data_IF_168163002479
#
_entry.id   IF_168163002479
#
_cell.length_a   1.000
_cell.length_b   1.000
_cell.length_c   1.000
_cell.angle_alpha   90.00
_cell.angle_beta   90.00
_cell.angle_gamma   90.00
#
_symmetry.space_group_name_H-M   'P 1'
#
loop_
_entity.id
_entity.type
_entity.pdbx_description
1 polymer ?
#
# COMPACT_ATOMS: atom_id res chain seq x y z
N UNK A 1 -9.64 3.13 32.38
CA UNK A 1 -8.54 2.93 31.53
C UNK A 1 -8.43 1.90 30.27
N UNK A 2 -9.09 2.49 29.11
CA UNK A 2 -9.68 1.59 28.53
C UNK A 2 -8.43 0.68 27.65
N UNK A 3 -8.34 -0.31 27.96
CA UNK A 3 -8.08 -1.39 26.92
C UNK A 3 -8.06 -1.78 25.70
N UNK A 4 -7.91 -0.95 24.77
CA UNK A 4 -8.60 -0.62 23.79
C UNK A 4 -8.07 -2.46 23.02
N UNK A 5 -8.17 -3.31 22.81
CA UNK A 5 -8.28 -4.45 22.10
C UNK A 5 -7.69 -4.04 20.87
N UNK A 6 -5.76 -3.41 20.80
CA UNK A 6 -5.16 -3.51 19.78
C UNK A 6 -5.00 -4.58 18.57
N UNK A 7 -6.28 -4.23 17.59
CA UNK A 7 -6.60 -5.52 16.67
C UNK A 7 -5.65 -5.05 16.04
N UNK A 8 -4.72 -5.54 15.43
CA UNK A 8 -3.99 -5.10 14.23
C UNK A 8 -4.06 -5.36 13.40
N UNK A 9 -4.94 -4.20 12.61
CA UNK A 9 -5.90 -4.34 11.42
C UNK A 9 -5.23 -4.81 10.09
N UNK A 10 -5.91 -5.68 9.77
CA UNK A 10 -5.87 -7.01 8.41
C UNK A 10 -5.52 -6.23 7.38
N UNK A 11 -4.21 -6.94 6.76
CA UNK A 11 -2.96 -6.11 5.74
C UNK A 11 -4.36 -5.15 4.85
N UNK A 12 -5.35 -5.65 3.92
CA UNK A 12 -6.26 -5.57 3.41
C UNK A 12 -7.17 -4.15 3.81
N UNK A 13 -7.45 -4.46 5.19
CA UNK A 13 -8.12 -2.85 5.71
C UNK A 13 -7.27 -1.65 5.59
N UNK A 14 -6.27 -2.20 5.87
CA UNK A 14 -4.63 -1.17 5.64
C UNK A 14 -4.84 -0.26 4.43
N UNK A 15 -4.59 -1.24 3.50
CA UNK A 15 -4.32 -1.19 1.95
C UNK A 15 -5.74 -0.04 1.88
N UNK A 16 -6.95 -0.71 2.09
CA UNK A 16 -7.59 0.40 1.22
C UNK A 16 -7.89 1.68 2.10
N UNK A 17 -7.92 1.44 3.20
CA UNK A 17 -7.98 2.82 4.18
C UNK A 17 -6.46 3.66 3.52
N UNK A 18 -5.58 3.12 3.32
CA UNK A 18 -4.27 3.77 2.04
C UNK A 18 -4.93 4.73 1.11
N UNK A 19 -5.38 3.61 0.10
CA UNK A 19 -5.95 3.68 -1.19
C UNK A 19 -7.28 5.03 -1.23
N UNK A 20 -7.88 5.15 -0.29
CA UNK A 20 -9.00 5.73 0.15
C UNK A 20 -8.53 7.04 0.56
N UNK A 21 -7.78 7.28 1.51
CA UNK A 21 -6.87 8.29 1.84
C UNK A 21 -6.06 9.24 0.88
N UNK A 22 -5.65 8.51 0.00
CA UNK A 22 -4.80 8.95 -1.06
C UNK A 22 -5.71 9.61 -1.94
N UNK A 23 -6.94 9.07 -2.07
CA UNK A 23 -8.20 9.52 -3.15
C UNK A 23 -8.89 10.66 -2.62
N UNK A 24 -9.09 10.69 -1.07
CA UNK A 24 -9.61 11.95 -0.80
C UNK A 24 -8.49 13.55 -0.75
N UNK A 25 -6.71 12.81 -1.06
CA UNK A 25 -6.21 13.90 -1.19
C UNK A 25 -6.75 14.40 -2.68
N UNK A 26 -6.98 13.50 -3.56
CA UNK A 26 -7.05 14.34 -5.35
C UNK A 26 -8.00 14.37 -5.12
N UNK A 27 -9.20 14.31 -4.64
CA UNK A 27 -10.65 14.50 -4.84
C UNK A 27 -10.63 15.70 -4.27
N UNK A 28 -9.87 16.09 -3.07
CA UNK A 28 -9.72 17.48 -2.28
C UNK A 28 -9.43 18.43 -3.21
N UNK A 29 -10.83 19.32 -3.92
CA UNK A 29 -10.10 20.68 -3.72
C UNK A 29 -9.93 21.86 -2.65
N UNK A 30 -9.36 20.87 -1.85
CA UNK A 30 -9.73 21.26 -0.15
C UNK A 30 -8.65 22.17 0.21
N UNK A 31 -9.08 23.31 1.11
CA UNK A 31 -7.63 24.19 1.16
C UNK A 31 -6.96 23.77 2.00
N UNK A 32 -5.94 24.23 2.20
CA UNK A 32 -4.27 23.63 2.49
C UNK A 32 -4.46 23.01 3.89
N UNK A 33 -5.65 23.25 5.04
CA UNK A 33 -5.67 22.55 6.20
C UNK A 33 -5.72 20.51 6.31
N UNK A 34 -7.00 20.63 4.88
CA UNK A 34 -7.16 19.22 5.33
C UNK A 34 -6.32 18.20 4.50
N UNK A 35 -5.44 19.33 3.49
CA UNK A 35 -4.23 18.26 2.82
C UNK A 35 -3.42 18.36 3.85
N UNK A 36 -3.19 18.92 4.82
CA UNK A 36 -1.87 18.41 5.89
C UNK A 36 -2.36 17.07 6.91
N UNK A 37 -3.66 16.99 7.31
CA UNK A 37 -4.27 15.98 7.67
C UNK A 37 -4.04 14.59 7.12
N UNK A 38 -4.43 14.38 5.77
CA UNK A 38 -4.66 13.93 4.99
C UNK A 38 -3.13 13.35 4.54
N UNK A 39 -2.16 14.42 4.74
CA UNK A 39 -0.73 13.79 4.92
C UNK A 39 -0.10 13.10 5.67
N UNK A 40 -0.15 13.29 6.82
CA UNK A 40 0.13 13.27 7.76
C UNK A 40 -1.21 11.30 8.14
N UNK A 41 -2.12 11.47 7.80
CA UNK A 41 -2.96 10.17 8.00
C UNK A 41 -2.44 8.64 6.72
N UNK A 42 -2.01 9.45 5.19
CA UNK A 42 -0.74 8.39 4.43
C UNK A 42 -0.28 8.17 4.98
N UNK A 43 1.06 8.78 5.88
CA UNK A 43 2.08 8.53 6.23
C UNK A 43 2.07 7.30 6.86
N UNK A 44 1.45 7.59 7.88
CA UNK A 44 0.69 6.79 9.07
C UNK A 44 0.34 5.27 8.42
N UNK A 45 -0.45 5.09 7.74
CA UNK A 45 -0.76 4.12 7.11
C UNK A 45 0.33 3.71 6.29
N UNK A 46 0.99 4.57 5.60
CA UNK A 46 2.20 3.62 5.01
C UNK A 46 3.12 3.18 5.64
N UNK A 47 3.29 3.82 6.90
CA UNK A 47 3.97 3.24 7.82
C UNK A 47 3.95 1.81 8.44
N UNK A 48 2.70 1.59 8.64
CA UNK A 48 1.86 0.76 9.18
C UNK A 48 1.70 -0.64 8.39
N UNK A 49 1.53 -0.29 6.80
CA UNK A 49 1.21 -1.55 5.87
C UNK A 49 3.22 -1.96 5.86
N UNK A 50 4.00 -0.75 5.74
CA UNK A 50 5.31 -1.66 5.02
C UNK A 50 5.97 -2.29 6.75
N UNK A 51 5.16 -2.26 8.13
CA UNK A 51 5.75 -2.86 9.22
C UNK A 51 5.17 -3.94 9.44
N UNK A 52 3.95 -3.99 8.75
CA UNK A 52 3.02 -5.69 8.98
C UNK A 52 3.72 -6.54 8.04
N UNK A 53 3.84 -7.83 8.95
CA UNK A 53 4.29 -9.04 7.83
C UNK A 53 3.81 -9.41 6.77
N UNK A 54 3.81 -9.57 6.37
CA UNK A 54 3.07 -10.29 5.06
C UNK A 54 2.92 -11.91 5.35
N UNK A 55 1.81 -12.35 5.04
CA UNK A 55 1.36 -13.97 5.09
C UNK A 55 1.03 -14.40 3.92
N UNK A 56 0.71 -13.83 2.88
CA UNK A 56 0.91 -14.00 1.42
C UNK A 56 1.00 -13.55 0.28
N UNK A 57 1.06 -14.25 -1.32
CA UNK A 57 1.66 -13.28 -1.84
C UNK A 57 0.85 -12.12 -2.13
N UNK A 58 -0.71 -12.14 -2.12
CA UNK A 58 -1.33 -10.91 -2.12
C UNK A 58 -1.14 -9.61 -0.92
N UNK A 59 -0.52 -10.22 0.50
CA UNK A 59 -0.09 -9.03 0.91
C UNK A 59 1.56 -8.50 0.64
N UNK A 60 1.64 -9.31 -0.57
CA UNK A 60 3.62 -9.06 -0.49
C UNK A 60 2.85 -8.01 -2.23
N UNK A 61 2.22 -8.27 -2.59
CA UNK A 61 2.04 -7.50 -3.94
C UNK A 61 1.39 -5.99 -3.25
N UNK A 62 0.49 -6.12 -2.26
CA UNK A 62 -0.17 -4.70 -1.57
C UNK A 62 1.01 -4.30 -1.09
N UNK A 63 1.94 -4.56 -0.70
CA UNK A 63 3.50 -3.82 0.26
C UNK A 63 4.20 -3.05 -1.04
N UNK A 64 4.11 -3.95 -2.49
CA UNK A 64 5.16 -3.21 -3.43
C UNK A 64 4.43 -2.42 -4.29
N UNK A 65 3.20 -2.66 -4.83
CA UNK A 65 2.01 -1.45 -4.83
C UNK A 65 1.84 0.26 -4.17
N UNK A 66 2.43 -0.39 -2.69
CA UNK A 66 2.83 0.99 -1.85
C UNK A 66 4.06 1.35 -2.24
N UNK A 67 5.19 0.66 -2.53
CA UNK A 67 6.64 1.09 -2.43
C UNK A 67 6.78 1.88 -4.07
N UNK A 68 5.99 0.68 -4.59
CA UNK A 68 6.06 1.59 -6.19
C UNK A 68 5.42 3.14 -6.59
N UNK A 69 4.12 2.87 -5.78
CA UNK A 69 3.68 4.73 -5.60
C UNK A 69 4.36 5.77 -4.58
N UNK A 70 4.98 5.29 -3.79
CA UNK A 70 6.07 6.15 -2.75
C UNK A 70 7.30 6.55 -3.89
N UNK A 71 7.81 5.42 -4.33
CA UNK A 71 8.95 5.79 -5.60
C UNK A 71 8.50 6.35 -6.47
N UNK A 72 7.48 6.21 -7.09
CA UNK A 72 7.01 7.23 -8.17
C UNK A 72 6.75 8.54 -7.75
N UNK A 73 6.79 8.92 -6.85
CA UNK A 73 6.42 10.29 -6.44
C UNK A 73 7.63 11.10 -5.91
N UNK A 74 8.99 10.29 -5.69
CA UNK A 74 10.76 10.85 -5.70
C UNK A 74 11.57 11.19 -6.86
N UNK A 75 10.81 11.23 -7.94
CA UNK A 75 11.51 11.87 -9.09
C UNK A 75 11.53 10.91 -10.61
N UNK A 76 12.20 10.88 -11.51
CA UNK A 76 12.32 10.24 -12.29
C UNK A 76 12.32 8.31 -12.15
N UNK A 77 12.08 7.77 -12.50
CA UNK A 77 12.09 6.31 -12.84
C UNK A 77 13.49 5.99 -12.92
N UNK A 78 13.80 4.91 -11.82
CA UNK A 78 15.16 4.45 -11.89
C UNK A 78 15.16 2.78 -11.42
N UNK A 79 16.21 2.38 -11.45
CA UNK A 79 16.29 1.05 -10.44
C UNK A 79 15.01 0.25 -9.83
N UNK A 80 15.18 1.30 -8.85
CA UNK A 80 14.21 0.66 -7.46
C UNK A 80 12.41 0.46 -7.84
N UNK A 81 12.24 1.13 -8.88
CA UNK A 81 11.32 1.28 -9.36
C UNK A 81 10.48 0.03 -10.54
N UNK A 82 11.81 -0.01 -10.98
CA UNK A 82 11.74 -1.36 -12.31
C UNK A 82 12.34 -2.93 -11.63
N UNK A 83 12.62 -2.61 -10.96
CA UNK A 83 12.67 -4.08 -9.62
C UNK A 83 11.58 -4.31 -8.91
N UNK A 84 10.79 -3.01 -8.41
CA UNK A 84 9.49 -3.25 -7.98
C UNK A 84 8.36 -3.77 -8.97
N UNK A 85 8.27 -3.60 -10.33
CA UNK A 85 7.60 -3.98 -11.42
C UNK A 85 7.90 -5.39 -12.15
N UNK A 86 9.39 -5.52 -12.33
CA UNK A 86 9.85 -6.72 -12.18
C UNK A 86 9.04 -8.23 -11.26
N UNK A 87 8.98 -7.69 -10.08
CA UNK A 87 8.67 -8.74 -8.47
C UNK A 87 7.51 -8.89 -9.08
N UNK A 88 6.26 -7.96 -9.08
CA UNK A 88 5.00 -7.56 -9.76
C UNK A 88 4.86 -8.80 -10.51
N UNK A 89 5.90 -8.34 -12.14
CA UNK A 89 5.44 -9.63 -13.28
C UNK A 89 5.58 -10.88 -12.93
N UNK A 90 6.71 -11.15 -11.68
CA UNK A 90 6.86 -12.83 -11.43
C UNK A 90 5.63 -13.20 -10.59
N UNK A 91 5.02 -12.13 -9.48
CA UNK A 91 4.16 -12.79 -8.76
C UNK A 91 2.97 -13.35 -9.36
N UNK A 92 2.37 -12.27 -10.84
CA UNK A 92 1.63 -12.44 -11.73
C UNK A 92 1.83 -13.71 -12.64
N UNK A 93 2.87 -14.13 -13.02
CA UNK A 93 3.51 -15.49 -13.81
C UNK A 93 3.13 -16.67 -12.53
N UNK A 94 3.47 -16.46 -11.46
CA UNK A 94 3.47 -17.44 -10.59
C UNK A 94 1.82 -17.90 -10.11
N UNK A 95 0.70 -16.28 -9.82
CA UNK A 95 -0.20 -16.93 -9.53
C UNK A 95 -1.16 -17.74 -10.78
N UNK A 96 -0.82 -17.30 -12.13
CA UNK A 96 -1.04 -18.00 -13.57
C UNK A 96 -1.16 -19.49 -13.41
N UNK A 97 0.15 -20.01 -13.09
CA UNK A 97 0.83 -21.47 -13.20
C UNK A 97 -0.08 -22.09 -12.25
N UNK A 98 -0.91 -21.83 -11.37
CA UNK A 98 -1.60 -22.63 -10.32
C UNK A 98 -2.81 -22.93 -11.11
N UNK A 99 -2.93 -24.22 -11.57
CA UNK A 99 -4.52 -24.50 -12.23
C UNK A 99 -5.47 -24.61 -11.23
N UNK A 100 -6.84 -25.09 -11.56
CA UNK A 100 -8.27 -25.11 -11.05
C UNK A 100 -7.89 -26.55 -10.41
N UNK A 101 -7.91 -26.31 -8.81
CA UNK A 101 -8.09 -28.14 -8.62
C UNK A 101 -9.39 -28.92 -9.52
N UNK A 102 -8.93 -29.85 -9.73
CA UNK A 102 -10.41 -30.82 -9.80
C UNK A 102 -11.42 -30.86 -9.16
#
# INVERSE_FOLDING_TARGET
MSTGDGAMMPMRQLQREMLQTERAMYDAGAGAGAIGTLECRLADLQGRLLTTGARSLDDVTAKLEVARSLVEGLGPRGYLLDLIDAILADICSLRSEDPPAP
#
